data_IF_970041409990
#
_entry.id   IF_970041409990
#
_cell.length_a   1.000
_cell.length_b   1.000
_cell.length_c   1.000
_cell.angle_alpha   90.00
_cell.angle_beta   90.00
_cell.angle_gamma   90.00
#
_symmetry.space_group_name_H-M   'P 1'
#
loop_
_entity.id
_entity.type
_entity.pdbx_description
1 polymer ?
#
# COMPACT_ATOMS: atom_id res chain seq x y z
N UNK A 1 12.61 5.79 2.80
CA UNK A 1 12.51 5.81 1.66
C UNK A 1 11.13 4.87 1.02
N UNK A 2 10.81 5.52 0.24
CA UNK A 2 9.46 5.08 -0.12
C UNK A 2 8.76 4.29 -1.39
N UNK A 3 10.43 3.50 -1.75
CA UNK A 3 10.30 2.55 -3.13
C UNK A 3 10.73 1.37 -1.99
N UNK A 4 10.51 0.10 -3.05
CA UNK A 4 10.86 -0.97 -2.93
C UNK A 4 11.00 -2.11 -4.07
N UNK A 5 11.31 -2.96 -4.18
CA UNK A 5 11.39 -4.04 -5.42
C UNK A 5 10.91 -5.66 -4.85
N UNK A 6 9.64 -6.22 -5.10
CA UNK A 6 9.15 -7.40 -4.66
C UNK A 6 8.75 -8.30 -6.10
N UNK A 7 9.23 -9.36 -5.86
CA UNK A 7 8.95 -10.49 -6.89
C UNK A 7 7.64 -11.20 -6.87
N UNK A 8 6.82 -10.39 -7.85
CA UNK A 8 5.28 -10.54 -8.00
C UNK A 8 5.00 -11.08 -9.09
N UNK A 9 3.65 -12.46 -9.40
CA UNK A 9 3.43 -12.68 -10.46
C UNK A 9 4.55 -13.23 -11.63
N UNK A 10 5.36 -13.58 -11.26
CA UNK A 10 6.33 -14.42 -11.81
C UNK A 10 7.74 -13.42 -12.39
N UNK A 11 7.14 -12.04 -12.26
CA UNK A 11 8.42 -11.04 -12.27
C UNK A 11 8.79 -9.75 -11.36
N UNK A 12 9.77 -9.29 -11.07
CA UNK A 12 10.22 -8.42 -10.13
C UNK A 12 9.76 -6.80 -10.54
N UNK A 13 8.88 -6.42 -9.70
CA UNK A 13 8.23 -5.22 -9.68
C UNK A 13 8.47 -4.01 -9.02
N UNK A 14 8.54 -2.90 -9.01
CA UNK A 14 8.80 -2.03 -7.93
C UNK A 14 7.23 -1.42 -7.46
N UNK A 15 7.28 -1.21 -6.04
CA UNK A 15 6.20 -0.50 -5.39
C UNK A 15 6.68 0.95 -5.07
N UNK A 16 5.92 2.14 -4.86
CA UNK A 16 6.49 3.17 -4.65
C UNK A 16 5.31 4.01 -4.27
N UNK A 17 5.63 4.15 -2.98
CA UNK A 17 4.54 5.03 -1.69
C UNK A 17 4.49 6.21 -1.83
N UNK A 18 3.72 7.48 -2.74
CA UNK A 18 3.54 8.09 -3.05
C UNK A 18 1.65 8.96 -2.68
N UNK A 19 1.21 9.81 -3.03
CA UNK A 19 -0.17 10.21 -2.83
C UNK A 19 -1.19 9.40 -3.42
N UNK A 20 -0.36 8.95 -4.69
CA UNK A 20 -1.61 8.39 -5.58
C UNK A 20 -1.98 7.05 -4.83
N UNK A 21 -0.54 6.13 -3.93
CA UNK A 21 -0.83 4.78 -3.82
C UNK A 21 -1.46 4.79 -2.52
N UNK A 22 -1.41 6.27 -1.58
CA UNK A 22 -1.73 6.36 -0.31
C UNK A 22 -3.38 6.16 -0.69
N UNK A 23 -3.82 7.32 -1.48
CA UNK A 23 -5.21 7.16 -2.36
C UNK A 23 -5.90 5.84 -2.62
N UNK A 24 -5.38 5.04 -3.22
CA UNK A 24 -5.42 4.11 -3.62
C UNK A 24 -6.06 2.64 -2.23
N UNK A 25 -4.76 2.71 -1.64
CA UNK A 25 -5.12 2.60 -0.30
C UNK A 25 -6.10 2.51 0.35
N UNK A 26 -6.76 3.76 0.81
CA UNK A 26 -7.77 4.31 1.22
C UNK A 26 -9.01 3.49 0.73
N UNK A 27 -9.05 3.77 -0.84
CA UNK A 27 -10.04 3.20 -1.61
C UNK A 27 -9.78 1.45 -1.24
N UNK A 28 -9.45 1.23 -1.22
CA UNK A 28 -9.47 -0.46 -1.67
C UNK A 28 -9.28 -1.17 -0.02
N UNK A 29 -9.05 -0.48 1.15
CA UNK A 29 -8.96 -0.99 2.75
C UNK A 29 -9.68 -1.32 2.93
N UNK A 30 -10.25 -2.56 2.81
CA UNK A 30 -11.63 -3.53 3.76
C UNK A 30 -10.81 -3.26 5.14
N UNK A 31 -11.41 -2.15 6.14
CA UNK A 31 -10.83 -2.13 7.63
C UNK A 31 -11.30 -3.11 8.44
N UNK A 32 -12.65 -4.65 7.71
CA UNK A 32 -12.82 -5.51 8.40
C UNK A 32 -12.03 -6.37 8.54
N UNK A 33 -11.13 -6.30 7.82
CA UNK A 33 -9.89 -7.40 7.77
C UNK A 33 -8.79 -6.90 7.28
N UNK A 34 -7.47 -7.70 8.03
CA UNK A 34 -6.07 -7.49 8.04
C UNK A 34 -5.44 -7.87 6.78
N UNK A 35 -6.41 -8.55 6.26
CA UNK A 35 -6.08 -9.44 4.46
C UNK A 35 -6.24 -8.32 3.68
N UNK A 36 -7.63 -7.17 3.20
CA UNK A 36 -7.88 -6.45 2.89
C UNK A 36 -6.55 -5.26 2.68
N UNK A 37 -6.34 -4.88 4.23
CA UNK A 37 -5.15 -3.67 4.26
C UNK A 37 -3.78 -4.39 3.18
N UNK A 38 -3.13 -5.73 4.09
CA UNK A 38 -2.41 -5.97 2.95
C UNK A 38 -2.55 -5.90 1.43
N UNK A 39 -3.76 -6.25 1.19
CA UNK A 39 -4.12 -6.38 -0.87
C UNK A 39 -3.66 -4.97 -0.84
N UNK A 40 -4.52 -3.70 -0.47
CA UNK A 40 -4.79 -2.94 -0.82
C UNK A 40 -2.80 -2.02 -0.71
N UNK A 41 -2.61 -2.66 0.01
CA UNK A 41 -1.24 -1.90 0.24
C UNK A 41 -0.31 -1.60 -0.73
N UNK A 42 0.06 -3.48 -0.74
CA UNK A 42 0.54 -3.69 -2.04
C UNK A 42 0.04 -3.38 -3.76
N UNK A 43 -1.01 -3.76 -3.66
CA UNK A 43 -1.87 -2.89 -5.14
C UNK A 43 -1.49 -1.33 -4.78
N UNK A 44 -1.66 -0.57 -4.16
CA UNK A 44 -1.46 0.54 -4.07
C UNK A 44 -0.13 1.13 -4.76
N UNK A 45 1.45 0.44 -3.54
CA UNK A 45 2.58 0.80 -4.08
C UNK A 45 2.45 0.42 -5.46
N UNK A 46 2.36 -0.46 -6.23
CA UNK A 46 2.75 -1.38 -7.28
C UNK A 46 2.17 -0.20 -8.49
N UNK A 47 0.46 0.90 -8.26
CA UNK A 47 0.04 1.32 -9.17
C UNK A 47 0.60 2.46 -8.83
N UNK A 48 1.10 3.12 -7.78
CA UNK A 48 1.93 4.40 -7.33
C UNK A 48 3.06 4.37 -8.21
N UNK A 49 4.17 2.92 -8.53
CA UNK A 49 5.08 2.73 -9.23
C UNK A 49 5.31 3.42 -10.91
N UNK A 50 3.83 2.38 -11.13
CA UNK A 50 2.98 2.44 -12.67
C UNK A 50 2.97 3.91 -13.34
N UNK A 51 2.41 4.77 -12.08
CA UNK A 51 1.72 6.18 -12.20
C UNK A 51 3.30 6.78 -12.39
N UNK A 52 3.89 6.55 -11.98
CA UNK A 52 5.61 7.49 -11.65
C UNK A 52 6.28 7.19 -12.88
N UNK A 53 6.08 6.33 -13.61
CA UNK A 53 7.03 5.17 -15.21
C UNK A 53 5.69 5.41 -16.11
N UNK A 54 4.71 5.99 -15.78
CA UNK A 54 3.67 6.23 -16.83
C UNK A 54 3.63 5.29 -17.97
N UNK A 55 3.78 3.94 -17.14
CA UNK A 55 3.16 2.62 -17.71
C UNK A 55 1.41 2.24 -17.66
N UNK A 56 1.72 1.63 -18.73
CA UNK A 56 -0.05 0.90 -17.82
C UNK A 56 0.31 -0.66 -17.35
N UNK A 57 -0.39 -0.47 -16.39
CA UNK A 57 -0.49 -2.06 -15.60
C UNK A 57 -1.09 -3.09 -16.34
N UNK A 58 -0.31 -3.56 -15.96
CA UNK A 58 -0.67 -5.63 -16.76
C UNK A 58 -0.95 -6.51 -15.86
N UNK A 59 -1.87 -6.03 -14.77
CA UNK A 59 -2.40 -6.46 -13.66
C UNK A 59 -3.49 -6.17 -13.13
N UNK A 60 -4.39 -6.54 -12.10
CA UNK A 60 -5.32 -5.91 -11.19
C UNK A 60 -5.43 -6.07 -10.26
N UNK A 61 -6.51 -6.00 -9.27
CA UNK A 61 -6.84 -5.98 -8.00
C UNK A 61 -6.58 -7.47 -7.86
N UNK A 62 -7.32 -7.87 -8.22
CA UNK A 62 -7.60 -9.51 -7.83
C UNK A 62 -6.63 -10.43 -8.54
N UNK A 63 -5.87 -10.17 -9.15
CA UNK A 63 -4.07 -10.58 -9.74
C UNK A 63 -3.26 -10.14 -8.30
N UNK A 64 -3.42 -9.26 -7.58
CA UNK A 64 -2.35 -8.68 -6.87
C UNK A 64 -3.03 -9.48 -5.52
N UNK A 65 -4.27 -9.63 -5.08
CA UNK A 65 -4.66 -10.75 -4.06
C UNK A 65 -4.19 -12.18 -4.04
N UNK A 66 -4.48 -12.71 -5.33
CA UNK A 66 -3.93 -13.79 -5.73
C UNK A 66 -2.40 -14.03 -5.21
N UNK A 67 -2.08 -13.00 -6.11
CA UNK A 67 -0.26 -13.10 -5.46
C UNK A 67 0.06 -13.45 -4.05
N UNK A 68 -0.52 -12.74 -3.33
CA UNK A 68 -0.24 -12.52 -1.78
C UNK A 68 -0.78 -13.34 -1.16
N UNK A 69 -1.74 -14.26 -1.64
CA UNK A 69 -2.44 -15.33 -1.42
C UNK A 69 -1.47 -16.52 -1.14
N UNK A 70 -0.66 -16.88 -2.48
CA UNK A 70 0.53 -17.82 -2.61
C UNK A 70 1.76 -17.23 -1.81
N UNK A 71 1.88 -16.42 -1.53
CA UNK A 71 3.14 -15.62 -1.44
C UNK A 71 3.82 -16.73 0.15
N UNK A 72 4.68 -17.21 0.24
CA UNK A 72 5.55 -18.37 1.11
C UNK A 72 6.01 -17.37 2.39
N UNK A 73 6.65 -16.22 2.10
CA UNK A 73 7.39 -15.28 2.94
C UNK A 73 6.05 -14.05 3.22
N UNK A 74 5.33 -14.09 3.40
CA UNK A 74 4.33 -13.02 3.35
C UNK A 74 4.20 -12.53 4.49
N UNK A 75 5.02 -13.12 6.14
CA UNK A 75 4.96 -11.83 7.03
C UNK A 75 6.35 -11.73 7.24
N UNK A 76 7.17 -11.72 6.58
CA UNK A 76 8.43 -10.88 6.06
C UNK A 76 8.57 -9.60 4.98
N UNK A 77 7.27 -10.14 4.02
CA UNK A 77 7.34 -9.36 2.86
C UNK A 77 5.91 -7.89 3.17
N UNK A 78 5.19 -8.91 3.86
CA UNK A 78 4.46 -7.70 4.89
C UNK A 78 5.17 -6.50 5.78
N UNK A 79 6.04 -7.12 6.34
CA UNK A 79 6.83 -6.31 7.48
C UNK A 79 7.84 -5.29 6.69
N UNK A 80 8.03 -5.79 5.50
CA UNK A 80 9.17 -4.55 4.62
C UNK A 80 8.27 -3.69 4.04
N UNK A 81 7.20 -4.06 3.56
CA UNK A 81 6.10 -3.04 2.50
C UNK A 81 5.82 -1.67 3.82
N UNK A 82 5.30 -2.44 4.99
CA UNK A 82 4.59 -1.51 5.76
C UNK A 82 5.78 -0.66 6.63
N UNK A 83 7.04 -1.47 7.13
CA UNK A 83 8.01 -0.73 7.00
C UNK A 83 8.28 0.96 6.26
N UNK A 84 8.48 0.25 5.29
CA UNK A 84 8.68 1.70 4.00
C UNK A 84 7.17 2.48 3.74
N UNK A 85 6.08 1.98 3.90
CA UNK A 85 4.82 2.73 3.84
C UNK A 85 5.03 3.86 4.94
N UNK A 86 4.85 3.31 6.04
CA UNK A 86 5.01 3.76 7.55
C UNK A 86 6.27 4.94 7.23
N UNK A 87 7.09 4.83 6.82
CA UNK A 87 8.25 5.76 6.49
C UNK A 87 8.26 7.07 5.99
N UNK A 88 7.26 7.03 5.07
CA UNK A 88 6.94 7.72 3.96
C UNK A 88 6.19 9.51 4.59
N UNK A 89 6.59 10.52 4.38
CA UNK A 89 6.29 11.49 4.77
C UNK A 89 4.76 11.34 4.53
N UNK A 90 4.18 11.49 3.18
CA UNK A 90 2.43 11.07 3.04
C UNK A 90 2.11 10.20 3.79
N UNK A 91 2.93 9.12 4.39
CA UNK A 91 1.90 8.80 5.40
C UNK A 91 1.21 9.03 6.85
N UNK A 92 3.13 9.85 7.33
CA UNK A 92 3.06 10.62 7.98
C UNK A 92 1.88 11.68 8.22
N UNK A 93 2.05 12.45 7.71
CA UNK A 93 0.54 13.85 7.11
C UNK A 93 -0.32 12.60 7.18
N UNK A 94 -0.86 11.72 6.93
CA UNK A 94 -2.46 11.54 6.71
C UNK A 94 -2.88 10.65 7.98
N UNK A 95 -1.47 10.05 8.94
CA UNK A 95 -1.94 9.75 10.10
C UNK A 95 -2.04 11.06 11.09
N UNK A 96 -1.13 12.44 10.79
CA UNK A 96 -1.57 13.45 11.21
C UNK A 96 -3.11 14.06 11.04
N UNK A 97 -3.52 13.81 10.27
CA UNK A 97 -4.67 14.73 9.98
C UNK A 97 -5.88 13.99 10.45
N UNK A 98 -5.65 12.40 10.68
CA UNK A 98 -6.33 11.73 11.20
C UNK A 98 -6.14 12.02 12.68
N UNK A 99 -5.55 11.95 13.21
CA UNK A 99 -5.34 12.54 14.69
C UNK A 99 -5.90 13.56 15.29
N UNK A 100 -5.57 14.55 14.51
CA UNK A 100 -6.10 16.23 14.65
C UNK A 100 -7.63 15.94 14.54
N UNK A 101 -8.22 15.29 13.64
CA UNK A 101 -9.84 15.08 13.87
C UNK A 101 -10.26 14.40 14.85
N UNK A 102 -9.73 13.48 15.50
CA UNK A 102 -9.79 12.89 16.69
C UNK A 102 -10.02 13.49 17.88
N UNK A 103 -9.09 14.54 17.49
CA UNK A 103 -9.09 15.55 18.68
C UNK A 103 -10.14 16.46 18.67
N UNK A 104 -10.40 17.18 18.05
CA UNK A 104 -11.20 18.26 17.76
C UNK A 104 -12.65 17.00 18.00
N UNK A 105 -12.94 16.02 18.08
CA UNK A 105 -13.99 15.05 18.08
C UNK A 105 -14.06 14.67 19.87
N UNK A 106 -13.15 14.42 20.30
CA UNK A 106 -12.63 14.82 21.66
C UNK A 106 -13.11 15.86 22.63
N UNK A 107 -13.08 17.18 21.87
CA UNK A 107 -13.61 18.30 22.66
C UNK A 107 -15.00 19.07 22.43
N UNK A 108 -16.05 18.02 21.92
CA UNK A 108 -17.13 18.49 21.96
C UNK A 108 -17.99 17.49 22.89
#
# INVERSE_FOLDING_TARGET
MSYLQLELGGKLRGLKFNQLAIEIISTHNDTATQSGFMYAMIYGGLMGNTYVKREESDYTFEDVCDWVDVMENKAEVIAKVTDVLTSTQVWKNLVKAGEQINEEKKKV
#
